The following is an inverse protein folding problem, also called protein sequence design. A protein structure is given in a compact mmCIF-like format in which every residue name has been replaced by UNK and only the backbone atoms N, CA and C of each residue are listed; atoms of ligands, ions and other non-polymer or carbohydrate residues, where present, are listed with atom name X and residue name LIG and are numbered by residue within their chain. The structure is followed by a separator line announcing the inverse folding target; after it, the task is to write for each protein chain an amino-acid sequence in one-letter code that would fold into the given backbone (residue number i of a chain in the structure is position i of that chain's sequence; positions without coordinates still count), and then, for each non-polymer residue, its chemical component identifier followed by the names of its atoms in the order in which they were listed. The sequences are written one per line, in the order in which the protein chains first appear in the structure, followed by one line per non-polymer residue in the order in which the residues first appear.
data_IF_334340615076
#
_entry.id   IF_334340615076
#
_cell.length_a   1.000
_cell.length_b   1.000
_cell.length_c   1.000
_cell.angle_alpha   90.00
_cell.angle_beta   90.00
_cell.angle_gamma   90.00
#
_symmetry.space_group_name_H-M   'P 1'
#
loop_
_entity.id
_entity.type
_entity.pdbx_description
1 polymer ?
#
# COMPACT_ATOMS: atom_id res chain seq x y z
N UNK A 1 16.74 -3.99 5.85
CA UNK A 1 15.73 -3.25 5.61
C UNK A 1 13.69 -4.15 6.53
N UNK A 2 13.08 -2.98 6.69
CA UNK A 2 12.29 -3.48 7.84
C UNK A 2 11.06 -3.92 6.91
N UNK A 3 10.54 -5.66 7.10
CA UNK A 3 9.71 -5.63 6.30
C UNK A 3 8.01 -5.72 6.61
N UNK A 4 7.35 -6.54 6.17
CA UNK A 4 5.69 -6.46 6.43
C UNK A 4 5.68 -5.91 7.86
N UNK A 5 4.48 -5.98 8.35
CA UNK A 5 4.05 -5.67 9.89
C UNK A 5 4.57 -4.28 10.41
N UNK A 6 5.24 -3.35 9.80
CA UNK A 6 5.21 -2.14 10.83
C UNK A 6 4.10 -0.85 10.87
N UNK A 7 2.90 -0.97 10.18
CA UNK A 7 2.22 -0.33 10.00
C UNK A 7 0.61 -0.99 10.53
N UNK A 8 -0.56 -0.21 11.02
CA UNK A 8 -1.58 -0.66 11.50
C UNK A 8 -1.69 -1.46 12.60
N UNK A 9 -2.66 -2.63 12.59
CA UNK A 9 -2.46 -3.75 13.18
C UNK A 9 -2.17 -4.55 12.25
N UNK A 10 -0.86 -4.89 11.69
CA UNK A 10 -0.75 -5.98 10.97
C UNK A 10 0.13 -6.77 11.42
N UNK A 11 -0.16 -7.75 12.32
CA UNK A 11 0.60 -9.12 12.94
C UNK A 11 0.33 -10.18 12.20
N UNK A 12 -0.69 -10.15 10.99
CA UNK A 12 -0.54 -11.21 10.13
C UNK A 12 -0.91 -10.55 8.86
N UNK A 13 -1.88 -11.20 8.14
CA UNK A 13 -1.94 -11.15 6.85
C UNK A 13 -3.34 -10.70 6.55
N UNK A 14 -3.89 -10.74 7.46
CA UNK A 14 -5.36 -10.42 7.53
C UNK A 14 -6.39 -9.38 7.70
N UNK A 15 -4.82 -8.30 7.74
CA UNK A 15 -5.50 -7.03 8.13
C UNK A 15 -4.93 -6.02 7.74
N UNK A 16 -5.58 -4.30 8.04
CA UNK A 16 -4.50 -3.09 7.90
C UNK A 16 -3.71 -3.45 6.71
N UNK A 17 -3.64 -4.05 5.52
CA UNK A 17 -3.52 -3.60 3.80
C UNK A 17 -4.53 -2.35 3.68
N UNK A 18 -3.83 -1.56 3.02
CA UNK A 18 -4.30 0.35 2.79
C UNK A 18 -3.74 0.77 4.16
N UNK A 19 -3.79 0.71 5.61
CA UNK A 19 -3.94 2.03 6.62
C UNK A 19 -2.12 2.17 6.68
N UNK A 20 -1.76 2.48 5.76
CA UNK A 20 -0.09 2.98 5.80
C UNK A 20 0.50 4.14 7.64
N UNK A 21 -0.20 3.87 8.42
CA UNK A 21 0.49 4.47 9.48
C UNK A 21 1.25 3.50 10.60
N UNK A 22 1.92 4.04 10.90
CA UNK A 22 2.84 3.44 12.11
C UNK A 22 2.00 2.67 13.23
N UNK A 23 2.42 1.26 12.84
CA UNK A 23 2.14 0.60 14.68
C UNK A 23 2.50 1.22 16.02
N UNK A 24 2.03 2.48 16.71
CA UNK A 24 2.48 2.39 17.60
C UNK A 24 3.22 1.10 18.86
N UNK A 25 2.23 0.47 18.90
CA UNK A 25 2.48 -0.92 19.53
C UNK A 25 3.54 -1.18 19.38
N UNK A 26 3.91 -1.11 18.30
CA UNK A 26 5.15 -1.94 18.27
C UNK A 26 6.40 -0.56 18.02
N UNK A 27 6.09 0.03 17.80
CA UNK A 27 6.91 1.57 17.78
C UNK A 27 6.76 3.10 18.19
N UNK A 28 6.44 2.42 19.48
CA UNK A 28 5.65 3.91 20.41
C UNK A 28 6.59 4.84 20.41
N UNK A 29 7.76 5.68 19.71
CA UNK A 29 8.15 7.01 19.56
C UNK A 29 8.39 6.92 17.97
N UNK A 30 7.62 6.26 17.25
CA UNK A 30 7.50 5.91 15.84
C UNK A 30 8.76 5.48 14.93
N UNK A 31 9.13 5.10 13.73
CA UNK A 31 9.96 4.47 13.35
C UNK A 31 11.58 5.31 13.43
N UNK A 32 11.12 6.28 13.84
CA UNK A 32 12.61 7.32 13.50
C UNK A 32 14.14 6.53 14.71
N UNK A 33 13.94 6.30 15.65
CA UNK A 33 14.77 5.85 16.74
C UNK A 33 15.12 4.64 16.19
N UNK A 34 14.55 3.67 15.36
CA UNK A 34 15.09 2.71 15.12
C UNK A 34 15.64 2.75 13.50
N UNK A 35 15.62 3.77 12.52
CA UNK A 35 16.24 4.16 11.25
C UNK A 35 17.42 5.08 11.88
N UNK A 36 17.12 6.13 12.50
CA UNK A 36 18.45 6.85 13.31
C UNK A 36 19.57 5.93 13.78
N UNK A 37 19.43 5.23 14.52
CA UNK A 37 20.58 3.85 14.72
C UNK A 37 20.96 3.18 14.02
N UNK A 38 19.99 2.61 12.65
CA UNK A 38 20.40 1.70 11.67
C UNK A 38 21.60 2.98 11.18
N UNK A 39 21.43 4.04 10.55
CA UNK A 39 21.77 4.85 10.13
C UNK A 39 22.96 5.61 10.67
N UNK A 40 22.93 5.65 12.31
CA UNK A 40 24.42 5.61 12.75
C UNK A 40 25.01 4.25 12.89
N UNK A 41 25.22 3.18 12.45
CA UNK A 41 25.69 2.25 12.18
C UNK A 41 26.42 2.42 10.70
N UNK A 42 26.28 3.17 9.95
CA UNK A 42 26.76 3.36 8.43
C UNK A 42 26.06 2.77 7.67
N UNK A 43 24.92 1.64 7.90
CA UNK A 43 24.09 1.23 7.22
C UNK A 43 22.62 1.87 6.45
N UNK A 44 22.54 1.89 5.34
CA UNK A 44 21.27 2.10 4.70
C UNK A 44 19.97 1.58 5.33
N UNK A 45 18.75 2.66 5.29
CA UNK A 45 17.49 2.26 5.76
C UNK A 45 16.72 1.68 5.03
N UNK A 46 15.85 0.82 4.80
CA UNK A 46 14.88 0.41 3.57
C UNK A 46 13.48 -0.34 4.48
N UNK A 47 12.57 -0.06 3.42
CA UNK A 47 11.19 -0.37 4.31
C UNK A 47 10.25 -1.15 3.08
N UNK A 48 9.86 -1.89 3.47
CA UNK A 48 8.19 -2.31 2.68
C UNK A 48 7.30 -1.98 2.41
N UNK A 49 6.34 -1.96 1.39
CA UNK A 49 5.09 -1.60 1.24
C UNK A 49 4.30 -2.40 0.16
N UNK A 50 3.13 -3.10 0.24
CA UNK A 50 2.10 -3.33 -1.07
C UNK A 50 1.18 -2.35 -1.08
N UNK A 51 1.58 -1.14 -1.70
CA UNK A 51 0.31 -0.01 -1.79
C UNK A 51 -1.24 -0.39 -2.76
N UNK A 52 -1.00 -1.71 -3.69
CA UNK A 52 -2.28 -1.82 -4.61
C UNK A 52 -3.02 -2.80 -3.75
N UNK A 53 -3.25 -3.15 -2.53
CA UNK A 53 -3.29 -3.78 -1.71
C UNK A 53 -4.60 -3.68 -0.87
N UNK A 54 -5.63 -3.97 -0.22
CA UNK A 54 -6.64 -3.57 0.43
C UNK A 54 -7.17 -4.61 1.44
N UNK A 55 -6.94 -4.69 2.88
CA UNK A 55 -7.97 -6.02 3.70
C UNK A 55 -9.19 -5.27 3.57
N UNK A 56 -10.31 -6.05 3.78
CA UNK A 56 -11.61 -6.02 4.43
C UNK A 56 -11.90 -5.55 5.76
N UNK A 57 -10.93 -5.98 6.55
CA UNK A 57 -10.63 -5.47 7.60
C UNK A 57 -9.21 -4.40 7.58
N UNK A 58 -9.59 -2.99 7.42
CA UNK A 58 -8.87 -2.23 7.18
C UNK A 58 -9.93 -0.32 7.61
N UNK A 59 -9.06 0.28 8.00
CA UNK A 59 -10.31 1.59 8.12
C UNK A 59 -10.25 2.03 6.28
N UNK A 60 -9.14 1.65 5.54
CA UNK A 60 -9.45 2.43 3.97
C UNK A 60 -10.99 1.83 3.65
N UNK A 61 -11.00 0.49 3.36
CA UNK A 61 -11.58 -0.50 2.80
C UNK A 61 -12.99 -0.21 4.04
N UNK A 62 -13.16 0.25 4.95
CA UNK A 62 -14.63 0.72 5.98
C UNK A 62 -15.00 1.68 5.55
N UNK A 63 -14.26 2.47 5.28
CA UNK A 63 -14.35 4.13 4.85
C UNK A 63 -14.63 4.31 3.09
N UNK A 64 -13.81 3.26 2.48
CA UNK A 64 -14.05 3.74 0.59
C UNK A 64 -13.87 2.14 0.67
N UNK A 65 -15.20 1.07 0.61
CA UNK A 65 -15.23 -0.28 0.08
C UNK A 65 -15.42 -0.24 -1.53
N UNK A 66 -15.88 1.25 -2.47
CA UNK A 66 -15.84 1.26 -3.73
C UNK A 66 -14.32 1.41 -4.33
N UNK A 67 -13.34 1.60 -3.22
CA UNK A 67 -12.15 1.89 -3.94
C UNK A 67 -11.34 0.26 -4.52
N UNK A 68 -12.12 -0.88 -3.99
CA UNK A 68 -11.70 -2.09 -4.45
C UNK A 68 -12.04 -2.18 -6.06
N UNK A 69 -11.03 -2.76 -6.34
CA UNK A 69 -11.39 -3.38 -8.19
C UNK A 69 -12.20 -4.62 -8.08
N UNK A 70 -13.30 -4.04 -8.79
CA UNK A 70 -14.47 -4.90 -8.75
C UNK A 70 -15.31 -4.94 -10.14
N UNK A 71 -16.22 -5.73 -10.13
CA UNK A 71 -16.87 -5.88 -11.26
C UNK A 71 -18.24 -6.22 -10.62
N UNK A 72 -19.53 -5.00 -11.24
CA UNK A 72 -20.75 -4.95 -10.34
C UNK A 72 -21.16 -6.38 -10.37
N UNK A 73 -22.01 -7.03 -9.59
CA UNK A 73 -22.91 -8.31 -9.85
C UNK A 73 -21.76 -9.44 -9.36
N UNK A 74 -20.58 -9.30 -9.44
CA UNK A 74 -19.05 -10.75 -9.34
C UNK A 74 -19.10 -10.57 -7.96
N UNK A 75 -18.94 -11.69 -7.36
CA UNK A 75 -18.12 -12.14 -6.14
C UNK A 75 -16.63 -11.62 -5.68
N UNK A 76 -16.73 -11.09 -4.55
CA UNK A 76 -14.75 -10.57 -4.38
C UNK A 76 -14.31 -12.01 -3.91
N UNK A 77 -13.17 -12.12 -4.68
CA UNK A 77 -12.59 -13.56 -4.79
C UNK A 77 -11.00 -13.04 -3.72
N UNK A 78 -10.94 -13.58 -2.53
CA UNK A 78 -10.13 -13.40 -1.96
C UNK A 78 -8.85 -14.21 -2.18
N UNK A 79 -7.47 -13.60 -2.00
CA UNK A 79 -6.19 -14.39 -2.34
C UNK A 79 -5.92 -13.82 -0.70
N UNK A 80 -4.51 -14.66 -0.12
CA UNK A 80 -4.15 -14.15 0.45
C UNK A 80 -5.03 -12.87 1.98
N UNK A 81 -6.39 -13.07 1.66
CA UNK A 81 -7.48 -11.83 2.28
C UNK A 81 -7.25 -10.81 2.47
N UNK A 82 -6.95 -10.02 0.91
CA UNK A 82 -6.77 -8.80 0.87
C UNK A 82 -7.44 -8.74 -0.60
N UNK A 83 -7.94 -7.18 -1.32
CA UNK A 83 -8.07 -7.32 -2.36
C UNK A 83 -7.37 -5.75 -3.17
N UNK A 84 -7.62 -6.18 -4.06
CA UNK A 84 -6.87 -5.08 -5.28
C UNK A 84 -7.10 -3.67 -4.97
N UNK A 85 -6.75 -2.49 -5.13
CA UNK A 85 -7.48 -0.87 -5.22
C UNK A 85 -7.28 -0.95 -6.70
N UNK A 86 -8.51 -0.06 -6.69
CA UNK A 86 -8.32 0.27 -8.52
C UNK A 86 -7.70 1.71 -8.55
N UNK A 87 -6.58 1.13 -8.94
CA UNK A 87 -5.47 2.37 -9.22
C UNK A 87 -6.53 3.78 -10.38
N UNK A 88 -6.83 3.33 -11.21
CA UNK A 88 -7.62 3.67 -12.40
C UNK A 88 -8.28 5.06 -11.85
N UNK A 89 -8.26 5.32 -10.58
CA UNK A 89 -9.40 6.19 -9.68
C UNK A 89 -7.97 7.22 -9.08
N UNK A 90 -8.12 8.78 -9.57
CA UNK A 90 -7.12 9.43 -9.32
C UNK A 90 -7.05 9.70 -7.58
N UNK A 91 -8.33 9.22 -7.19
CA UNK A 91 -8.69 9.80 -5.64
C UNK A 91 -7.41 8.57 -4.89
N UNK A 92 -7.42 7.38 -5.50
CA UNK A 92 -6.68 5.84 -5.04
C UNK A 92 -5.46 6.52 -5.01
N UNK A 93 -5.28 6.63 -6.54
CA UNK A 93 -3.41 7.13 -6.64
C UNK A 93 -2.91 8.27 -5.92
N UNK A 94 -3.84 9.35 -5.23
CA UNK A 94 -3.34 10.56 -4.23
C UNK A 94 -3.39 9.73 -3.15
N UNK A 95 -4.39 9.12 -2.57
CA UNK A 95 -4.25 8.44 -1.67
C UNK A 95 -3.04 7.77 -1.13
N UNK A 96 -2.63 7.30 -1.43
CA UNK A 96 -1.68 6.09 -1.81
C UNK A 96 0.11 6.96 -2.08
N UNK A 97 -0.06 7.95 -2.70
CA UNK A 97 1.40 8.80 -2.79
C UNK A 97 1.15 9.62 -1.38
N UNK A 98 0.20 10.11 -0.87
CA UNK A 98 0.49 11.07 0.27
C UNK A 98 0.68 10.36 1.23
N UNK A 99 0.00 8.73 1.49
CA UNK A 99 0.32 7.72 2.50
C UNK A 99 1.83 7.50 2.23
N UNK A 100 2.73 7.14 1.28
CA UNK A 100 3.74 6.64 0.89
C UNK A 100 4.99 8.16 1.53
N UNK A 101 4.85 9.29 0.82
CA UNK A 101 4.96 10.45 1.34
C UNK A 101 5.19 10.41 2.65
N UNK A 102 3.93 10.61 3.31
CA UNK A 102 4.34 11.05 4.56
C UNK A 102 5.16 10.45 5.50
N UNK A 103 5.64 8.86 5.10
CA UNK A 103 6.60 7.77 5.90
C UNK A 103 7.83 8.49 5.20
N UNK A 104 8.09 8.54 3.44
CA UNK A 104 8.98 8.50 2.91
C UNK A 104 9.80 9.94 3.53
N UNK A 105 9.21 10.76 3.48
CA UNK A 105 9.85 12.12 3.42
C UNK A 105 9.82 12.48 5.07
N UNK A 106 9.31 11.75 6.46
CA UNK A 106 9.75 11.71 7.82
C UNK A 106 11.04 10.60 8.31
N UNK A 107 11.92 10.03 7.18
CA UNK A 107 12.70 9.18 7.24
C UNK A 107 13.84 9.06 6.60
N UNK A 108 14.71 8.56 6.96
CA UNK A 108 16.52 8.86 6.27
C UNK A 108 16.01 6.91 5.56
N UNK A 109 15.34 7.08 4.49
CA UNK A 109 14.59 5.35 4.28
C UNK A 109 15.84 5.62 2.36
N UNK A 110 16.41 4.54 2.46
CA UNK A 110 17.31 4.74 0.58
C UNK A 110 17.10 3.82 0.02
N UNK A 111 15.42 2.92 0.62
CA UNK A 111 15.60 1.68 -0.54
C UNK A 111 13.55 1.22 0.10
N UNK A 112 13.29 1.16 -1.26
CA UNK A 112 11.88 0.12 -0.63
C UNK A 112 11.83 -0.80 -1.69
N UNK A 113 10.85 -2.21 -0.62
CA UNK A 113 10.54 -3.56 -1.46
C UNK A 113 9.14 -2.70 -1.81
N UNK A 114 9.04 -2.67 -2.96
CA UNK A 114 7.49 -2.67 -3.71
C UNK A 114 6.82 -4.08 -3.59
N UNK A 115 5.92 -4.78 -2.91
CA UNK A 115 5.45 -5.83 -3.34
C UNK A 115 4.05 -5.77 -3.85
N UNK A 116 3.51 -7.10 -4.13
CA UNK A 116 2.25 -7.03 -4.55
C UNK A 116 1.78 -8.55 -5.16
N UNK A 117 1.16 -9.06 -4.09
CA UNK A 117 1.06 -10.70 -3.53
C UNK A 117 -0.22 -11.31 -3.78
N UNK A 118 -0.98 -10.74 -5.27
CA UNK A 118 -2.67 -11.56 -5.63
C UNK A 118 -2.49 -10.90 -7.08
N UNK A 119 -2.81 -11.93 -8.04
CA UNK A 119 -2.97 -11.56 -9.08
C UNK A 119 -4.54 -10.58 -9.30
N UNK A 120 -4.84 -9.91 -10.19
CA UNK A 120 -6.16 -9.05 -10.40
C UNK A 120 -7.23 -10.43 -10.97
N UNK A 121 -8.02 -10.53 -9.83
CA UNK A 121 -8.71 -11.41 -10.25
C UNK A 121 -10.38 -11.33 -11.41
N UNK A 122 -10.45 -9.44 -10.73
CA UNK A 122 -11.10 -8.63 -11.84
C UNK A 122 -10.80 -8.05 -12.97
N UNK A 123 -10.59 -8.77 -14.55
CA UNK A 123 -10.09 -8.24 -15.64
C UNK A 123 -10.69 -6.46 -15.71
N UNK A 124 -12.09 -6.46 -14.98
CA UNK A 124 -13.08 -5.11 -15.49
C UNK A 124 -13.08 -4.30 -14.20
N UNK A 125 -13.25 -2.90 -14.41
CA UNK A 125 -13.97 -2.44 -13.27
C UNK A 125 -15.26 -2.56 -13.49
N UNK A 126 -16.09 -1.58 -12.39
CA UNK A 126 -17.76 -1.81 -11.63
C UNK A 126 -18.41 -1.91 -13.19
N UNK A 127 -18.30 -1.24 -14.26
CA UNK A 127 -18.92 -1.21 -15.37
C UNK A 127 -18.77 -2.77 -15.92
N UNK A 128 -18.00 -3.59 -15.56
CA UNK A 128 -17.54 -4.21 -16.18
C UNK A 128 -16.59 -4.07 -17.55
N UNK A 129 -16.21 -3.24 -18.16
CA UNK A 129 -15.26 -2.74 -19.05
C UNK A 129 -14.22 -3.39 -18.64
N UNK A 130 -12.73 -3.24 -19.39
CA UNK A 130 -11.73 -3.92 -19.44
C UNK A 130 -11.21 -2.90 -18.94
N UNK A 131 -10.41 -2.90 -17.94
CA UNK A 131 -9.79 -1.88 -17.20
C UNK A 131 -7.87 -2.48 -16.83
N UNK A 132 -7.36 -3.81 -17.28
CA UNK A 132 -6.14 -4.08 -16.99
C UNK A 132 -4.88 -3.18 -17.13
N UNK A 133 -4.91 -2.91 -18.16
CA UNK A 133 -4.10 -2.08 -19.20
C UNK A 133 -3.80 -1.01 -18.40
N UNK A 134 -5.22 -0.04 -17.90
CA UNK A 134 -5.59 1.07 -17.64
C UNK A 134 -4.83 0.88 -15.94
N UNK A 135 -5.18 0.39 -15.14
CA UNK A 135 -4.47 -0.49 -13.87
C UNK A 135 -3.45 -0.40 -14.16
N UNK A 136 -2.32 -0.62 -15.33
CA UNK A 136 -1.01 -1.20 -15.01
C UNK A 136 -0.24 0.37 -15.05
N UNK A 137 -1.02 0.92 -16.03
CA UNK A 137 -0.58 2.42 -16.51
C UNK A 137 -0.43 3.14 -14.96
N UNK A 138 -1.44 3.30 -14.43
CA UNK A 138 -1.46 4.00 -12.88
C UNK A 138 -0.90 3.41 -11.96
N UNK A 139 -0.76 2.32 -11.96
CA UNK A 139 1.14 2.10 -11.40
C UNK A 139 2.20 2.31 -11.36
N UNK A 140 2.33 2.40 -13.23
CA UNK A 140 3.50 3.30 -13.73
C UNK A 140 3.64 4.71 -12.89
N UNK A 141 2.29 5.20 -12.91
CA UNK A 141 2.29 6.67 -13.06
C UNK A 141 2.57 6.89 -11.49
N UNK A 142 2.13 5.82 -10.46
CA UNK A 142 2.51 6.12 -9.71
C UNK A 142 3.61 5.81 -8.98
N UNK A 143 4.78 4.82 -9.17
CA UNK A 143 5.86 4.58 -9.33
C UNK A 143 6.60 5.46 -9.47
N UNK A 144 6.34 6.64 -10.80
CA UNK A 144 7.00 7.34 -11.55
C UNK A 144 7.05 8.13 -10.37
N UNK A 145 5.93 9.44 -10.13
CA UNK A 145 5.41 10.10 -9.17
C UNK A 145 6.35 9.90 -7.59
N UNK A 146 6.41 9.00 -7.33
CA UNK A 146 7.03 8.15 -6.28
C UNK A 146 8.63 8.88 -6.32
N UNK A 147 9.15 7.96 -7.46
CA UNK A 147 10.35 8.24 -7.90
C UNK A 147 11.03 9.29 -7.94
N UNK A 148 9.93 10.31 -8.60
CA UNK A 148 10.18 12.04 -8.77
C UNK A 148 10.62 12.80 -7.80
N UNK A 149 9.88 12.34 -6.24
CA UNK A 149 9.50 12.74 -5.48
C UNK A 149 10.64 12.75 -4.14
N UNK A 150 11.46 11.17 -4.22
CA UNK A 150 12.18 10.57 -3.42
C UNK A 150 13.37 10.06 -4.33
#
# INVERSE_FOLDING_TARGET
MLDDGWFGRRDDDTTSLGDWVVDQRKYPDGLKPLVDHVVSLGMQFGIWFEPEMVNEESDLYRAHPDWALKVEGRPFLRSRNQQVLDLTRSEVSDYLFEKLSAVLSSHAISYIKWDMNRDLTHGGGVDGRAVTTRQTLAVYALMARVRSAF
#
